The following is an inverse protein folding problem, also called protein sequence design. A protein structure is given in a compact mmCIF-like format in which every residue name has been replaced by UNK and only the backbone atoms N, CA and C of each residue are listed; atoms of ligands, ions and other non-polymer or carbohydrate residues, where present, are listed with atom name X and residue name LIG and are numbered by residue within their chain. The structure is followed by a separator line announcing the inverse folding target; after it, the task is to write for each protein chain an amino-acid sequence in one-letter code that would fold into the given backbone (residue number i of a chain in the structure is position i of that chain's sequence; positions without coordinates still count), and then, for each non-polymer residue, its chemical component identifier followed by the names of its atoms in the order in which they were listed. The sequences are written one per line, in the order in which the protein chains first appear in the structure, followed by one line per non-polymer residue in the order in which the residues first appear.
data_IF_424920055889
#
_entry.id   IF_424920055889
#
_cell.length_a   1.000
_cell.length_b   1.000
_cell.length_c   1.000
_cell.angle_alpha   90.00
_cell.angle_beta   90.00
_cell.angle_gamma   90.00
#
_symmetry.space_group_name_H-M   'P 1'
#
loop_
_entity.id
_entity.type
_entity.pdbx_description
1 polymer ?
#
# COMPACT_ATOMS: atom_id res chain seq x y z
N UNK A 1 13.48 -9.13 5.64
CA UNK A 1 13.44 -7.72 5.64
C UNK A 1 11.82 -7.17 4.58
N UNK A 2 12.03 -7.89 3.38
CA UNK A 2 11.20 -7.79 2.82
C UNK A 2 9.76 -7.87 3.48
N UNK A 3 9.31 -9.23 4.00
CA UNK A 3 7.83 -9.26 4.76
C UNK A 3 7.73 -8.31 5.76
N UNK A 4 8.40 -6.97 6.49
CA UNK A 4 8.46 -6.09 7.78
C UNK A 4 8.05 -5.08 6.49
N UNK A 5 9.00 -4.81 5.27
CA UNK A 5 8.98 -3.70 4.27
C UNK A 5 7.17 -3.62 3.60
N UNK A 6 6.62 -4.58 3.33
CA UNK A 6 5.12 -4.56 2.67
C UNK A 6 4.26 -4.39 3.55
N UNK A 7 4.21 -5.27 5.31
CA UNK A 7 3.52 -4.96 6.21
C UNK A 7 3.60 -3.33 6.71
N UNK A 8 4.96 -2.90 6.40
CA UNK A 8 4.95 -1.02 6.59
C UNK A 8 4.21 -0.34 5.79
N UNK A 9 4.61 -1.04 4.60
CA UNK A 9 4.13 -0.55 3.26
C UNK A 9 2.18 -0.02 3.30
N UNK A 10 1.51 -1.67 3.67
CA UNK A 10 0.00 -1.33 4.28
C UNK A 10 -0.27 -0.26 4.93
N UNK A 11 0.09 -0.55 6.01
CA UNK A 11 0.34 0.73 7.17
C UNK A 11 -0.07 1.92 6.26
N UNK A 12 1.24 2.07 5.92
CA UNK A 12 1.58 3.82 5.17
C UNK A 12 0.23 3.75 4.24
N UNK A 13 -0.05 3.29 3.64
CA UNK A 13 -0.86 3.16 2.23
C UNK A 13 -2.21 3.31 2.99
N UNK A 14 -2.72 2.76 4.14
CA UNK A 14 -4.14 2.57 4.77
C UNK A 14 -4.18 4.36 5.87
N UNK A 15 -2.91 4.67 5.85
CA UNK A 15 -2.49 5.95 6.72
C UNK A 15 -2.41 7.27 6.08
N UNK A 16 -2.46 7.12 4.84
CA UNK A 16 -2.26 7.97 3.45
C UNK A 16 -4.02 8.24 3.06
N UNK A 17 -5.03 7.44 3.00
CA UNK A 17 -5.98 7.54 2.71
C UNK A 17 -6.06 7.69 1.47
N UNK A 18 -5.43 7.84 0.16
CA UNK A 18 -5.25 8.04 -1.15
C UNK A 18 -5.92 7.21 -1.81
N UNK A 19 -5.25 5.56 -2.04
CA UNK A 19 -5.91 4.53 -2.60
C UNK A 19 -6.13 3.12 -1.83
N UNK A 20 -7.67 3.74 -1.44
CA UNK A 20 -8.14 2.65 -0.80
C UNK A 20 -9.19 1.79 -1.57
N UNK A 21 -9.44 0.82 -1.15
CA UNK A 21 -11.00 -0.27 -1.68
C UNK A 21 -12.05 0.61 -0.94
N UNK A 22 -13.05 -0.31 -1.62
CA UNK A 22 -14.47 0.35 -0.98
C UNK A 22 -14.69 -0.02 0.46
N UNK A 23 -14.26 -1.06 0.78
CA UNK A 23 -14.39 -1.61 2.11
C UNK A 23 -13.71 -0.65 3.60
N UNK A 24 -12.79 0.11 2.75
CA UNK A 24 -11.98 0.98 3.26
C UNK A 24 -12.45 2.58 3.33
N UNK A 25 -13.71 2.75 2.80
CA UNK A 25 -14.08 4.01 2.37
C UNK A 25 -13.17 4.41 1.07
N UNK A 26 -12.65 4.19 0.13
CA UNK A 26 -12.25 4.39 -0.83
C UNK A 26 -12.98 3.90 -1.77
N UNK A 27 -12.45 4.44 -3.49
CA UNK A 27 -12.94 4.44 -4.81
C UNK A 27 -12.16 2.90 -5.30
N UNK A 28 -10.82 2.99 -4.93
CA UNK A 28 -10.17 2.13 -5.77
C UNK A 28 -10.01 0.83 -6.18
N UNK A 29 -9.58 0.19 -7.04
CA UNK A 29 -9.78 -1.42 -7.53
C UNK A 29 -8.76 -2.01 -6.52
N UNK A 30 -8.80 -3.39 -6.15
CA UNK A 30 -8.11 -3.85 -5.26
C UNK A 30 -6.24 -4.12 -5.86
N UNK A 31 -6.32 -4.14 -7.29
CA UNK A 31 -5.10 -4.15 -8.41
C UNK A 31 -4.19 -2.43 -8.16
N UNK A 32 -5.14 -1.77 -7.41
CA UNK A 32 -4.72 -0.02 -7.78
C UNK A 32 -4.26 0.03 -6.32
N UNK A 33 -4.58 -0.20 -5.21
CA UNK A 33 -4.21 -0.34 -3.59
C UNK A 33 -2.80 -1.79 -3.45
N UNK A 34 -3.08 -2.86 -4.50
CA UNK A 34 -1.78 -3.61 -4.40
C UNK A 34 -0.63 -2.74 -5.10
N UNK A 35 -0.93 -2.27 -6.16
CA UNK A 35 0.17 -1.31 -7.10
C UNK A 35 0.64 -0.28 -6.23
N UNK A 36 -0.03 0.78 -5.42
CA UNK A 36 0.40 1.43 -4.27
C UNK A 36 0.93 0.87 -3.55
N UNK A 37 0.51 -0.50 -2.28
CA UNK A 37 1.76 -1.01 -1.33
C UNK A 37 2.81 -1.53 -2.04
N UNK A 38 2.99 -2.15 -3.44
CA UNK A 38 4.11 -2.75 -3.86
C UNK A 38 5.27 -1.31 -4.29
N UNK A 39 4.72 -0.13 -5.07
CA UNK A 39 5.68 1.11 -5.00
C UNK A 39 6.45 1.10 -3.96
N UNK A 40 5.53 1.36 -2.73
CA UNK A 40 5.74 1.58 -1.40
C UNK A 40 6.89 1.03 -0.68
N UNK A 41 6.53 -0.49 -0.82
CA UNK A 41 7.94 -1.56 -0.36
C UNK A 41 8.62 -1.54 -0.99
N UNK A 42 8.87 -0.98 -2.26
CA UNK A 42 9.65 -1.04 -3.23
C UNK A 42 10.77 0.28 -2.62
N UNK A 43 9.96 1.44 -2.62
CA UNK A 43 10.86 2.67 -1.64
C UNK A 43 11.42 2.23 -0.25
N UNK A 44 10.94 1.44 0.72
CA UNK A 44 11.40 1.49 1.67
C UNK A 44 12.31 0.19 1.76
N UNK A 45 12.71 -0.76 0.36
CA UNK A 45 13.65 -1.42 0.37
C UNK A 45 14.71 -1.20 -0.32
N UNK A 46 14.49 0.47 -0.82
CA UNK A 46 15.02 1.32 -1.61
C UNK A 46 15.35 0.90 -3.22
N UNK A 47 14.66 -0.04 -3.75
CA UNK A 47 14.31 -0.78 -4.57
C UNK A 47 14.01 -0.41 -5.71
#
# INVERSE_FOLDING_TARGET
EEANSIFRAVEEVIAEGKVLTYDLRGNAKSSEMAAAIAQKAAQLLKR
#
